data_IF_972622491648
#
_entry.id   IF_972622491648
#
_cell.length_a   1.000
_cell.length_b   1.000
_cell.length_c   1.000
_cell.angle_alpha   90.00
_cell.angle_beta   90.00
_cell.angle_gamma   90.00
#
_symmetry.space_group_name_H-M   'P 1'
#
loop_
_entity.id
_entity.type
_entity.pdbx_description
1 polymer ?
#
# COMPACT_ATOMS: atom_id res chain seq x y z
N UNK A 1 20.04 9.81 -10.45
CA UNK A 1 20.54 8.61 -10.04
C UNK A 1 20.75 9.41 -8.31
N UNK A 2 20.03 8.68 -7.62
CA UNK A 2 19.40 8.79 -6.69
C UNK A 2 19.77 9.03 -5.38
N UNK A 3 20.86 7.96 -5.02
CA UNK A 3 21.04 7.15 -3.75
C UNK A 3 22.31 6.57 -3.45
N UNK A 4 21.97 6.16 -5.10
CA UNK A 4 24.19 5.04 -5.26
C UNK A 4 24.01 3.73 -4.50
N UNK A 5 22.71 3.26 -4.22
CA UNK A 5 22.46 1.73 -3.74
C UNK A 5 23.18 0.63 -4.88
N UNK A 6 23.83 -0.86 -4.74
CA UNK A 6 23.97 -2.08 -5.19
C UNK A 6 23.05 -2.18 -5.62
N UNK A 7 22.47 -3.05 -6.61
CA UNK A 7 21.18 -3.89 -7.14
C UNK A 7 20.84 -5.02 -6.31
N UNK A 8 22.15 -5.32 -5.46
CA UNK A 8 21.64 -6.18 -4.21
C UNK A 8 21.09 -5.31 -2.69
N UNK A 9 21.24 -3.96 -2.52
CA UNK A 9 20.57 -3.55 -1.44
C UNK A 9 19.74 -3.03 -1.84
N UNK A 10 18.94 -2.50 -3.19
CA UNK A 10 17.94 -2.55 -3.85
C UNK A 10 17.28 -3.43 -3.36
N UNK A 11 17.31 -4.69 -3.78
CA UNK A 11 16.57 -6.10 -3.78
C UNK A 11 16.08 -6.57 -2.48
N UNK A 12 17.48 -6.28 -1.61
CA UNK A 12 16.70 -6.30 -0.22
C UNK A 12 15.82 -5.20 0.59
N UNK A 13 15.69 -4.10 0.07
CA UNK A 13 14.88 -3.16 0.13
C UNK A 13 13.60 -3.67 -0.39
N UNK A 14 13.44 -3.74 -1.65
CA UNK A 14 12.09 -3.84 -2.03
C UNK A 14 11.55 -5.22 -1.55
N UNK A 15 12.26 -6.64 -1.20
CA UNK A 15 11.52 -7.51 -0.39
C UNK A 15 10.74 -7.52 0.83
N UNK A 16 11.73 -6.40 1.66
CA UNK A 16 10.82 -6.11 3.04
C UNK A 16 9.53 -5.49 3.06
N UNK A 17 9.01 -5.14 1.80
CA UNK A 17 7.68 -5.00 1.30
C UNK A 17 6.91 -6.41 1.42
N UNK A 18 7.24 -7.60 1.07
CA UNK A 18 6.41 -9.20 0.70
C UNK A 18 6.74 -9.24 2.50
N UNK A 19 7.89 -9.25 2.75
CA UNK A 19 7.85 -9.54 4.52
C UNK A 19 6.76 -9.07 5.53
N UNK A 20 6.68 -7.99 5.15
CA UNK A 20 5.35 -6.70 5.72
C UNK A 20 4.17 -7.69 5.82
N UNK A 21 4.20 -7.92 4.53
CA UNK A 21 2.66 -8.69 3.78
C UNK A 21 2.37 -9.61 4.52
N UNK A 22 3.35 -10.76 4.63
CA UNK A 22 3.21 -11.80 5.69
C UNK A 22 3.11 -11.85 6.56
N UNK A 23 3.83 -10.86 7.36
CA UNK A 23 3.71 -10.67 9.20
C UNK A 23 1.97 -10.21 8.94
N UNK A 24 1.89 -8.48 8.35
CA UNK A 24 0.39 -8.61 8.53
C UNK A 24 -0.76 -9.46 8.07
N UNK A 25 -0.86 -10.61 7.30
CA UNK A 25 -1.34 -11.57 6.91
C UNK A 25 -1.44 -12.50 8.04
N UNK A 26 -0.57 -12.94 8.62
CA UNK A 26 -0.97 -13.63 10.18
C UNK A 26 -1.28 -12.85 11.13
N UNK A 27 -0.70 -11.57 11.12
CA UNK A 27 -1.41 -10.75 12.29
C UNK A 27 -2.59 -10.74 12.56
N UNK A 28 -3.49 -10.14 11.32
CA UNK A 28 -4.83 -10.26 11.05
C UNK A 28 -5.43 -11.64 10.98
N UNK A 29 -5.07 -12.75 10.61
CA UNK A 29 -5.50 -14.06 10.29
C UNK A 29 -5.49 -14.69 11.62
N UNK A 30 -5.03 -14.37 12.55
CA UNK A 30 -4.67 -14.68 14.10
C UNK A 30 -4.88 -13.80 15.19
N UNK A 31 -4.52 -12.65 15.33
CA UNK A 31 -4.55 -12.02 16.81
C UNK A 31 -5.73 -11.07 16.09
N UNK A 32 -5.81 -10.07 15.29
CA UNK A 32 -6.88 -9.55 15.11
C UNK A 32 -8.38 -9.84 14.09
N UNK A 33 -8.62 -11.18 13.94
CA UNK A 33 -9.15 -12.01 12.91
C UNK A 33 -10.29 -11.08 13.56
N UNK A 34 -10.86 -10.91 14.63
CA UNK A 34 -12.22 -10.09 15.04
C UNK A 34 -12.33 -8.76 15.57
N UNK A 35 -11.02 -8.11 14.82
CA UNK A 35 -11.23 -6.62 14.95
C UNK A 35 -12.45 -6.08 13.73
N UNK A 36 -12.97 -5.18 14.04
CA UNK A 36 -13.36 -3.84 13.24
C UNK A 36 -13.01 -3.95 12.27
N UNK A 37 -13.90 -4.20 10.91
CA UNK A 37 -13.41 -4.03 9.55
C UNK A 37 -12.62 -2.44 9.08
N UNK A 38 -13.57 -2.24 9.69
CA UNK A 38 -13.80 -0.51 9.25
C UNK A 38 -12.62 0.20 9.92
N UNK A 39 -12.13 -0.41 11.18
CA UNK A 39 -11.07 0.14 12.46
C UNK A 39 -9.46 -0.17 11.37
N UNK A 40 -9.64 -1.72 10.75
CA UNK A 40 -8.51 -1.87 10.14
C UNK A 40 -8.33 -1.83 9.25
N UNK A 41 -8.96 -1.16 8.61
CA UNK A 41 -8.58 -0.59 7.29
C UNK A 41 -8.45 0.56 6.96
N UNK A 42 -9.23 1.66 8.09
CA UNK A 42 -8.91 2.84 8.28
C UNK A 42 -7.63 3.50 9.02
N UNK A 43 -6.91 2.61 9.67
CA UNK A 43 -5.78 2.54 10.70
C UNK A 43 -4.70 2.13 9.66
N UNK A 44 -4.58 1.77 8.54
CA UNK A 44 -3.95 0.89 7.79
C UNK A 44 -3.10 1.75 6.88
N UNK A 45 -4.73 2.73 6.07
CA UNK A 45 -4.55 3.21 5.73
C UNK A 45 -4.07 5.01 5.75
N UNK A 46 -4.48 5.45 7.18
CA UNK A 46 -3.47 6.35 8.16
C UNK A 46 -1.73 5.95 8.28
N UNK A 47 -1.07 5.09 8.53
CA UNK A 47 -0.31 4.61 8.40
C UNK A 47 0.61 3.96 7.19
N UNK A 48 -0.26 3.76 6.31
CA UNK A 48 0.15 3.76 5.08
C UNK A 48 0.87 5.16 4.23
N UNK A 49 -0.37 6.08 4.98
CA UNK A 49 0.15 6.92 4.14
C UNK A 49 1.36 8.06 5.09
N UNK A 50 0.97 7.74 6.48
CA UNK A 50 2.51 7.91 7.14
C UNK A 50 3.93 7.82 6.50
N UNK A 51 4.06 6.76 6.22
CA UNK A 51 4.67 5.91 5.82
C UNK A 51 5.50 6.23 4.20
N UNK A 52 4.56 6.51 3.28
CA UNK A 52 4.82 7.77 2.49
C UNK A 52 5.51 8.44 2.68
N UNK A 53 4.94 9.31 3.03
CA UNK A 53 5.92 10.50 3.80
C UNK A 53 6.88 10.64 4.43
N UNK A 54 7.27 9.64 5.20
CA UNK A 54 8.48 9.12 5.40
C UNK A 54 9.32 8.74 4.62
N UNK A 55 8.92 8.28 3.47
CA UNK A 55 9.50 7.59 2.43
C UNK A 55 10.23 9.03 1.25
N UNK A 56 9.07 9.63 1.33
CA UNK A 56 9.13 10.69 0.39
C UNK A 56 10.14 12.08 1.58
N UNK A 57 10.37 11.98 2.73
CA UNK A 57 11.54 12.27 3.44
C UNK A 57 12.54 12.19 3.59
N UNK A 58 13.04 10.82 3.49
CA UNK A 58 13.92 9.62 3.20
C UNK A 58 14.86 10.18 1.95
N UNK A 59 14.18 10.39 0.94
CA UNK A 59 14.54 10.76 -0.24
C UNK A 59 15.43 12.03 -0.72
N UNK A 60 14.67 12.92 -0.17
CA UNK A 60 15.55 14.42 0.16
C UNK A 60 17.00 14.23 0.52
N UNK A 61 17.94 15.27 -0.62
CA UNK A 61 19.19 14.71 -0.46
C UNK A 61 19.78 15.49 0.81
N UNK A 62 19.25 16.33 1.80
CA UNK A 62 19.80 17.05 3.02
C UNK A 62 19.78 16.00 3.86
N UNK A 63 18.29 15.00 3.88
CA UNK A 63 18.23 13.89 4.39
C UNK A 63 19.17 12.63 4.25
N UNK A 64 19.50 12.58 3.09
CA UNK A 64 20.31 11.54 2.22
C UNK A 64 22.03 11.71 2.45
N UNK A 65 22.28 12.96 2.41
CA UNK A 65 23.82 13.58 3.19
C UNK A 65 23.77 13.59 4.38
N UNK A 66 22.37 13.55 5.32
CA UNK A 66 23.17 13.55 6.89
C UNK A 66 23.16 11.81 6.77
N UNK A 67 23.09 11.09 6.35
CA UNK A 67 22.63 9.56 6.84
C UNK A 67 23.83 9.06 6.05
N UNK A 68 24.78 9.78 5.42
CA UNK A 68 26.23 9.60 4.39
C UNK A 68 25.88 8.72 2.99
N UNK A 69 24.74 8.90 2.61
CA UNK A 69 24.39 8.57 1.38
C UNK A 69 23.75 7.47 1.68
N UNK A 70 23.93 6.08 0.37
CA UNK A 70 23.88 5.08 0.32
C UNK A 70 24.62 4.39 1.72
N UNK A 71 23.79 4.65 2.68
CA UNK A 71 24.64 3.65 3.74
C UNK A 71 24.00 2.75 4.61
N UNK A 72 24.58 1.61 4.95
CA UNK A 72 23.38 0.34 5.84
C UNK A 72 22.42 1.29 6.79
N UNK A 73 22.54 2.29 7.20
CA UNK A 73 21.88 2.65 8.44
C UNK A 73 20.73 3.54 7.43
N UNK A 74 20.54 4.16 6.36
CA UNK A 74 19.51 4.36 5.54
C UNK A 74 18.67 3.56 4.74
N UNK A 75 19.25 2.32 4.62
CA UNK A 75 19.17 0.80 3.52
C UNK A 75 18.07 0.60 4.82
N UNK A 76 18.77 -0.12 6.35
CA UNK A 76 17.29 -0.68 7.59
C UNK A 76 16.51 0.31 7.48
N UNK A 77 16.52 1.52 7.71
CA UNK A 77 15.32 2.52 7.66
C UNK A 77 14.14 2.88 6.54
N UNK A 78 15.05 2.50 4.97
CA UNK A 78 13.87 2.12 4.50
C UNK A 78 13.73 1.01 4.76
N UNK A 79 14.47 -0.26 4.83
CA UNK A 79 13.61 -1.80 5.07
C UNK A 79 12.76 -1.90 6.21
N UNK A 80 13.04 -1.09 7.22
CA UNK A 80 11.87 -1.13 8.38
C UNK A 80 10.56 -0.29 8.08
N UNK A 81 10.81 0.65 7.13
CA UNK A 81 9.44 1.80 6.33
C UNK A 81 8.47 0.60 5.45
N UNK A 82 9.05 0.05 4.46
CA UNK A 82 8.49 -0.75 3.64
C UNK A 82 8.36 -2.04 4.02
N UNK A 83 8.95 -2.30 5.21
CA UNK A 83 7.86 -3.52 5.64
C UNK A 83 6.47 -3.18 6.29
N UNK A 84 6.96 -1.96 7.27
CA UNK A 84 5.47 -1.59 7.68
C UNK A 84 4.40 -1.12 6.57
N UNK A 85 4.84 -0.80 5.50
CA UNK A 85 4.12 -0.60 4.80
C UNK A 85 3.70 -2.14 3.78
N UNK A 86 3.83 -2.89 3.88
CA UNK A 86 3.17 -4.34 3.75
C UNK A 86 2.48 -4.32 4.60
N UNK A 87 2.69 -4.16 5.99
CA UNK A 87 1.88 -5.16 6.93
C UNK A 87 0.58 -4.22 6.82
N UNK A 88 0.62 -2.48 6.74
CA UNK A 88 -0.47 -1.67 6.40
C UNK A 88 -1.24 -2.34 5.44
N UNK A 89 -0.72 -3.17 4.15
CA UNK A 89 -1.31 -3.15 3.34
C UNK A 89 -2.03 -4.53 2.87
N UNK A 90 -1.56 -5.54 3.94
CA UNK A 90 -2.48 -6.44 4.39
C UNK A 90 -3.56 -5.79 5.59
N UNK A 91 -3.75 -5.28 6.01
CA UNK A 91 -4.70 -4.32 6.96
C UNK A 91 -5.97 -3.60 6.28
N UNK A 92 -5.57 -3.38 4.99
CA UNK A 92 -6.43 -3.17 4.16
C UNK A 92 -6.93 -3.97 3.21
N UNK A 93 -6.20 -4.46 2.44
CA UNK A 93 -6.43 -5.43 1.33
C UNK A 93 -7.65 -6.66 2.28
N UNK A 94 -6.99 -7.64 3.27
CA UNK A 94 -7.48 -8.60 3.45
C UNK A 94 -9.04 -8.35 4.14
N UNK A 95 -9.14 -7.27 4.59
CA UNK A 95 -10.71 -7.07 5.75
C UNK A 95 -11.62 -6.52 3.90
N UNK A 96 -11.00 -5.39 3.02
CA UNK A 96 -11.95 -5.17 2.38
C UNK A 96 -11.81 -6.40 1.19
N UNK A 97 -10.86 -7.80 0.64
CA UNK A 97 -11.77 -8.71 -0.22
C UNK A 97 -12.13 -9.68 0.31
N UNK A 98 -12.57 -9.67 2.09
CA UNK A 98 -13.30 -10.51 2.63
C UNK A 98 -14.80 -9.88 2.86
N UNK A 99 -15.47 -9.00 3.03
CA UNK A 99 -16.14 -7.80 2.80
C UNK A 99 -16.79 -8.38 1.29
N UNK A 100 -15.72 -8.11 0.22
CA UNK A 100 -16.41 -8.14 -0.83
C UNK A 100 -16.74 -9.39 -1.16
N UNK A 101 -16.52 -10.65 -0.98
CA UNK A 101 -16.69 -11.89 -1.12
C UNK A 101 -17.93 -12.45 -0.12
N UNK A 102 -18.11 -11.48 1.12
CA UNK A 102 -19.59 -11.87 1.47
C UNK A 102 -20.56 -11.17 1.03
N UNK A 103 -20.10 -9.74 0.51
CA UNK A 103 -21.19 -9.16 -0.44
C UNK A 103 -21.34 -9.71 -1.71
N UNK A 104 -20.70 -10.73 -2.72
CA UNK A 104 -20.60 -11.03 -3.67
C UNK A 104 -21.18 -13.16 -3.74
N UNK A 105 -22.62 -12.94 -4.65
CA UNK A 105 -23.01 -13.92 -4.82
C UNK A 105 -21.85 -14.86 -5.26
N UNK A 106 -22.51 -16.55 -4.75
CA UNK A 106 -20.95 -17.74 -5.02
C UNK A 106 -20.86 -17.84 -6.36
N UNK A 107 -22.00 -17.86 -7.58
CA UNK A 107 -22.05 -17.97 -9.02
C UNK A 107 -21.09 -16.62 -9.54
N UNK A 108 -20.86 -15.89 -9.29
CA UNK A 108 -20.47 -15.09 -9.92
C UNK A 108 -19.34 -14.10 -9.14
N UNK A 109 -18.63 -14.62 -8.16
CA UNK A 109 -18.06 -14.62 -7.59
C UNK A 109 -16.45 -13.97 -8.43
N UNK A 110 -16.07 -15.54 -9.01
CA UNK A 110 -14.84 -15.09 -9.65
C UNK A 110 -14.64 -14.20 -10.52
N UNK A 111 -15.85 -13.98 -11.46
CA UNK A 111 -15.68 -12.81 -12.54
C UNK A 111 -15.76 -11.41 -11.89
N UNK A 112 -16.60 -11.06 -10.73
CA UNK A 112 -16.28 -9.87 -9.77
C UNK A 112 -15.12 -10.06 -9.78
N UNK A 113 -14.24 -10.70 -8.88
CA UNK A 113 -13.23 -10.24 -8.19
C UNK A 113 -11.98 -10.00 -9.98
N UNK A 114 -12.24 -10.83 -10.79
CA UNK A 114 -11.39 -10.28 -12.22
C UNK A 114 -11.61 -9.51 -12.44
N UNK A 115 -12.50 -8.60 -13.03
CA UNK A 115 -13.06 -7.39 -13.35
C UNK A 115 -12.33 -6.48 -12.05
N UNK A 116 -12.40 -6.29 -11.14
CA UNK A 116 -12.01 -5.76 -9.90
C UNK A 116 -10.44 -6.00 -9.87
N UNK A 117 -10.07 -6.71 -10.10
CA UNK A 117 -8.24 -7.25 -9.97
C UNK A 117 -7.78 -6.34 -11.17
N UNK A 118 -8.29 -6.97 -12.35
CA UNK A 118 -8.28 -6.27 -13.65
C UNK A 118 -7.92 -4.66 -13.62
N UNK A 119 -9.13 -4.23 -13.44
CA UNK A 119 -8.26 -2.68 -13.06
C UNK A 119 -7.74 -2.28 -12.17
N UNK A 120 -7.79 -2.84 -11.03
CA UNK A 120 -6.58 -2.57 -10.08
C UNK A 120 -5.12 -2.70 -10.45
N UNK A 121 -4.98 -4.05 -11.35
CA UNK A 121 -3.96 -4.15 -11.19
C UNK A 121 -3.47 -3.63 -13.06
N UNK A 122 -4.35 -3.63 -13.17
CA UNK A 122 -4.22 -2.53 -15.08
C UNK A 122 -3.43 -1.54 -14.77
N UNK A 123 -4.26 -0.94 -13.45
CA UNK A 123 -3.60 0.66 -13.26
C UNK A 123 -1.85 0.85 -13.03
N UNK A 124 -1.54 -0.34 -12.46
CA UNK A 124 -0.06 -0.51 -12.13
C UNK A 124 1.23 -0.12 -13.41
N UNK A 125 1.15 -0.23 -14.76
CA UNK A 125 1.85 -0.55 -15.43
C UNK A 125 1.28 1.51 -16.18
N UNK A 126 0.13 1.60 -15.89
CA UNK A 126 -0.41 3.70 -16.63
C UNK A 126 0.44 4.40 -15.94
N UNK A 127 0.20 3.41 -14.03
CA UNK A 127 0.89 4.50 -13.27
C UNK A 127 2.75 4.38 -13.21
N UNK A 128 3.26 3.26 -13.90
CA UNK A 128 4.90 3.39 -13.69
C UNK A 128 4.87 3.57 -15.44
N UNK A 129 4.41 4.02 -16.23
CA UNK A 129 4.49 4.95 -17.67
C UNK A 129 4.40 6.80 -17.26
N UNK A 130 3.25 6.92 -16.35
CA UNK A 130 3.39 8.22 -15.73
C UNK A 130 4.63 8.59 -14.92
N UNK A 131 5.04 7.29 -14.20
CA UNK A 131 6.07 8.03 -13.52
C UNK A 131 7.34 8.13 -14.11
N UNK A 132 7.50 6.89 -15.13
CA UNK A 132 9.01 7.11 -16.24
C UNK A 132 8.62 8.72 -17.02
N UNK A 133 7.40 9.24 -17.40
CA UNK A 133 7.73 10.39 -17.61
C UNK A 133 7.78 11.74 -16.96
N UNK A 134 7.67 11.51 -15.65
CA UNK A 134 7.67 12.36 -14.80
C UNK A 134 8.87 12.31 -14.45
N UNK A 135 10.06 11.36 -14.37
CA UNK A 135 11.64 11.42 -13.60
C UNK A 135 12.32 12.38 -15.12
N UNK A 136 11.74 12.25 -15.87
CA UNK A 136 12.37 13.61 -16.93
C UNK A 136 11.86 15.26 -16.48
N UNK A 137 10.97 15.16 -15.95
CA UNK A 137 10.93 16.97 -15.68
C UNK A 137 11.07 17.29 -14.49
N UNK A 138 10.88 16.16 -12.91
CA UNK A 138 11.25 16.20 -11.90
C UNK A 138 11.88 15.21 -10.86
N UNK A 139 12.82 15.73 -9.53
CA UNK A 139 13.54 14.72 -9.16
C UNK A 139 12.47 14.00 -8.63
N UNK A 140 13.19 12.78 -8.24
CA UNK A 140 12.53 11.29 -7.67
C UNK A 140 12.16 11.86 -6.27
N UNK A 141 12.92 12.24 -5.14
CA UNK A 141 11.93 12.74 -3.99
C UNK A 141 10.90 13.91 -4.24
N UNK A 142 10.82 14.93 -5.32
CA UNK A 142 9.49 15.69 -5.56
C UNK A 142 8.53 14.72 -6.04
N UNK A 143 8.73 13.51 -7.07
CA UNK A 143 7.84 12.83 -7.57
C UNK A 143 7.20 12.12 -6.30
N UNK A 144 8.42 11.67 -5.52
CA UNK A 144 7.66 10.62 -4.54
C UNK A 144 6.80 11.90 -3.57
N UNK A 145 7.11 12.95 -3.16
CA UNK A 145 6.35 13.48 -2.35
C UNK A 145 4.94 14.27 -2.81
N UNK A 146 5.47 14.49 -4.20
CA UNK A 146 3.40 14.33 -5.37
C UNK A 146 2.83 13.58 -4.75
N UNK A 147 3.48 11.91 -5.19
CA UNK A 147 3.14 10.76 -5.05
C UNK A 147 2.06 10.65 -3.74
N UNK A 148 2.70 10.99 -2.67
CA UNK A 148 2.00 10.86 -1.41
C UNK A 148 1.10 12.09 -0.95
N UNK A 149 1.40 13.20 -1.51
CA UNK A 149 0.04 14.20 -1.70
C UNK A 149 -1.16 13.78 -2.15
N UNK A 150 -0.50 13.18 -3.42
CA UNK A 150 -1.91 12.75 -3.97
C UNK A 150 -2.62 11.42 -3.78
N UNK A 151 -1.60 10.82 -2.85
CA UNK A 151 -2.49 8.90 -2.26
C UNK A 151 -3.05 9.33 -0.99
N UNK A 152 -2.58 10.38 0.00
CA UNK A 152 -3.03 11.36 0.88
C UNK A 152 -4.88 11.31 0.55
N UNK A 153 -4.92 12.65 -0.55
CA UNK A 153 -5.91 12.84 -1.33
C UNK A 153 -6.99 11.98 -1.51
N UNK A 154 -6.22 10.77 -2.52
CA UNK A 154 -7.45 9.31 -2.87
C UNK A 154 -7.54 8.49 -1.13
N UNK A 155 -6.90 9.05 -0.39
CA UNK A 155 -7.00 8.18 1.17
C UNK A 155 -8.49 8.81 1.98
N UNK A 156 -8.17 10.43 1.75
CA UNK A 156 -9.62 10.86 2.62
C UNK A 156 -10.66 10.83 1.56
N UNK A 157 -10.89 10.79 0.43
CA UNK A 157 -11.73 10.71 -0.70
C UNK A 157 -12.46 9.31 -0.64
N UNK A 158 -11.50 8.31 -0.21
CA UNK A 158 -11.98 7.16 -0.10
C UNK A 158 -12.74 6.72 1.11
N UNK A 159 -12.35 7.35 2.49
CA UNK A 159 -12.87 7.29 3.35
C UNK A 159 -14.18 8.22 3.82
N UNK A 160 -14.44 9.02 3.15
CA UNK A 160 -15.41 10.00 3.14
C UNK A 160 -16.85 9.41 2.34
N UNK A 161 -16.03 8.83 1.08
CA UNK A 161 -17.20 8.04 -0.66
C UNK A 161 -17.44 6.86 -0.02
N UNK A 162 -16.55 6.03 0.41
CA UNK A 162 -16.63 4.58 0.50
C UNK A 162 -18.28 4.01 1.12
N UNK A 163 -19.12 3.25 0.40
CA UNK A 163 -20.02 3.02 1.08
C UNK A 163 -20.00 2.17 2.76
N UNK A 164 -20.99 2.18 3.59
CA UNK A 164 -20.91 1.71 4.60
C UNK A 164 -20.63 -0.24 4.32
N UNK A 165 -21.65 -0.42 3.53
CA UNK A 165 -21.04 -1.63 2.87
C UNK A 165 -19.64 -2.06 2.36
N UNK A 166 -19.05 -1.79 2.50
CA UNK A 166 -17.17 -1.70 2.15
C UNK A 166 -16.41 -2.30 3.62
N UNK A 167 -17.57 -1.92 4.75
CA UNK A 167 -17.00 -2.07 6.38
C UNK A 167 -17.58 -3.07 6.79
N UNK A 168 -18.81 -2.71 6.70
CA UNK A 168 -19.83 -3.82 7.48
C UNK A 168 -21.06 -4.38 5.96
N UNK A 169 -20.77 -5.81 5.43
CA UNK A 169 -21.15 -5.84 4.32
C UNK A 169 -22.59 -6.73 4.82
N UNK A 170 -23.44 -6.47 3.84
CA UNK A 170 -24.38 -7.45 4.46
C UNK A 170 -24.54 -8.35 3.76
N UNK A 171 -24.18 -10.05 4.15
CA UNK A 171 -24.46 -11.01 3.56
C UNK A 171 -25.34 -11.16 2.16
N UNK A 172 -25.21 -11.63 1.12
CA UNK A 172 -26.05 -11.74 0.08
C UNK A 172 -27.02 -13.23 0.82
N UNK A 173 -28.26 -13.04 1.11
CA UNK A 173 -29.44 -14.36 1.32
C UNK A 173 -28.73 -14.57 0.19
N UNK A 174 -28.46 -15.87 0.12
CA UNK A 174 -28.64 -17.81 -1.27
C UNK A 174 -29.76 -17.43 -0.63
N UNK A 175 -31.30 -17.01 -1.58
CA UNK A 175 -32.42 -17.37 -1.57
C UNK A 175 -32.67 -18.32 -3.18
N UNK A 176 -31.85 -19.88 -2.72
CA UNK A 176 -32.01 -21.06 -3.29
C UNK A 176 -33.67 -21.09 -3.62
#
# INVERSE_FOLDING_TARGET
QEIGFTSEQYGITQSSFTVGILIGSILIGTIFSKNNPKKSVTLGLIVEAIMLFIISGLFFPNIVTKFGGASWTLLIILYINLMVIGVSNAFINIPIDTNMQKMTPTNVRSRVFTVVGLIARGSIPVGAQIYGILLDLMRGYQIALFASIVSVIVIILFLKIAPEETFNPKPVNEEV
#
